data_IF_249674748986
#
_entry.id   IF_249674748986
#
_cell.length_a   1.000
_cell.length_b   1.000
_cell.length_c   1.000
_cell.angle_alpha   90.00
_cell.angle_beta   90.00
_cell.angle_gamma   90.00
#
_symmetry.space_group_name_H-M   'P 1'
#
loop_
_entity.id
_entity.type
_entity.pdbx_description
1 polymer ?
#
# COMPACT_ATOMS: atom_id res chain seq x y z
N UNK A 1 -5.41 -8.14 9.26
CA UNK A 1 -3.68 -7.11 8.45
C UNK A 1 -3.32 -8.75 7.58
N UNK A 2 -2.84 -8.37 6.24
CA UNK A 2 -2.29 -9.34 5.33
C UNK A 2 -2.90 -9.41 4.09
N UNK A 3 -3.84 -9.03 3.92
CA UNK A 3 -4.68 -8.44 2.39
C UNK A 3 -3.40 -7.70 1.37
N UNK A 4 -4.38 -8.34 0.41
CA UNK A 4 -3.03 -8.54 -0.91
C UNK A 4 -4.32 -7.15 -1.48
N UNK A 5 -3.21 -6.00 -1.65
CA UNK A 5 -3.61 -4.90 -2.04
C UNK A 5 -3.62 -4.75 -3.52
N UNK A 6 -2.33 -4.86 -3.89
CA UNK A 6 -2.15 -4.81 -5.51
C UNK A 6 -0.95 -5.55 -6.06
N UNK A 7 -1.42 -6.67 -7.12
CA UNK A 7 -0.58 -7.18 -7.65
C UNK A 7 -0.14 -6.37 -8.66
N UNK A 8 1.23 -6.53 -8.93
CA UNK A 8 1.82 -6.10 -9.94
C UNK A 8 3.13 -6.13 -10.80
N UNK A 9 3.67 -5.80 -11.84
CA UNK A 9 5.20 -6.39 -12.30
C UNK A 9 6.01 -4.99 -12.29
N UNK A 10 7.22 -5.11 -11.74
CA UNK A 10 7.31 -4.13 -11.33
C UNK A 10 7.00 -3.25 -10.35
N UNK A 11 7.39 -1.96 -9.34
CA UNK A 11 7.13 -1.04 -8.62
C UNK A 11 6.39 0.11 -9.11
N UNK A 12 5.09 0.29 -10.12
CA UNK A 12 4.19 1.23 -10.33
C UNK A 12 3.77 2.22 -9.01
N UNK A 13 3.35 1.44 -8.40
CA UNK A 13 2.79 1.70 -7.19
C UNK A 13 3.95 1.27 -5.98
N UNK A 14 4.40 2.61 -5.06
CA UNK A 14 5.39 2.09 -4.12
C UNK A 14 4.61 1.87 -2.59
N UNK A 15 5.19 1.13 -1.75
CA UNK A 15 4.81 0.75 -1.00
C UNK A 15 4.40 1.92 0.39
N UNK A 16 3.59 2.86 0.69
CA UNK A 16 3.35 3.89 1.96
C UNK A 16 3.67 3.32 3.18
N UNK A 17 2.48 3.80 4.07
CA UNK A 17 2.65 4.01 5.22
C UNK A 17 1.65 2.47 5.43
N UNK A 18 2.00 1.49 6.17
CA UNK A 18 1.93 0.12 6.93
C UNK A 18 1.35 -0.69 5.89
N UNK A 19 2.01 -0.74 4.36
CA UNK A 19 1.93 -1.33 2.99
C UNK A 19 3.55 -1.65 3.06
N UNK A 20 3.30 -3.42 3.22
CA UNK A 20 4.39 -4.07 2.35
C UNK A 20 4.54 -4.50 0.94
N UNK A 21 5.44 -4.97 0.44
CA UNK A 21 6.07 -5.02 -0.69
C UNK A 21 6.36 -6.80 -0.78
N UNK A 22 5.44 -7.70 -1.39
CA UNK A 22 6.37 -9.01 -1.60
C UNK A 22 7.23 -9.19 -2.41
N UNK A 23 8.10 -10.20 -2.63
CA UNK A 23 9.09 -10.75 -3.58
C UNK A 23 8.73 -10.65 -5.08
N UNK A 24 7.08 -10.78 -5.07
CA UNK A 24 7.13 -10.71 -6.45
C UNK A 24 6.50 -9.43 -6.90
N UNK A 25 6.32 -8.49 -5.97
CA UNK A 25 6.36 -7.00 -6.65
C UNK A 25 4.55 -6.57 -5.85
N UNK A 26 3.95 -7.48 -5.32
CA UNK A 26 2.52 -7.55 -4.47
C UNK A 26 3.11 -6.65 -4.01
N UNK A 27 1.85 -5.55 -3.63
CA UNK A 27 1.98 -5.04 -2.05
C UNK A 27 0.14 -5.27 -1.44
N UNK A 28 1.26 -5.73 0.02
CA UNK A 28 -0.09 -6.25 1.08
C UNK A 28 -0.36 -4.89 2.15
N UNK A 29 -1.04 -4.98 2.99
CA UNK A 29 -1.54 -4.84 4.05
C UNK A 29 -0.45 -5.22 5.49
N UNK A 30 0.00 -4.51 6.15
CA UNK A 30 0.36 -4.74 7.17
C UNK A 30 -0.34 -4.26 8.65
N UNK A 31 -1.47 -3.78 8.31
CA UNK A 31 -2.42 -3.53 9.53
C UNK A 31 -3.78 -3.30 8.79
N UNK A 32 -4.76 -3.54 9.82
CA UNK A 32 -6.07 -3.42 9.28
C UNK A 32 -6.58 -1.47 9.04
N UNK A 33 -7.17 -1.44 8.43
CA UNK A 33 -7.42 -0.19 8.09
C UNK A 33 -8.27 0.58 6.21
N UNK A 34 -8.17 1.59 6.05
CA UNK A 34 -8.70 1.90 5.40
C UNK A 34 -7.38 2.23 4.28
N UNK A 35 -7.64 1.70 3.00
CA UNK A 35 -6.29 1.93 2.11
C UNK A 35 -6.23 3.87 1.04
N UNK A 36 -5.57 4.12 1.22
CA UNK A 36 -5.42 5.10 0.02
C UNK A 36 -4.03 5.63 -0.72
N UNK A 37 -3.92 5.86 -1.66
CA UNK A 37 -3.70 6.58 -2.47
C UNK A 37 -3.20 7.35 -2.65
N UNK A 38 -1.79 7.90 -2.78
CA UNK A 38 -1.06 9.21 -2.45
C UNK A 38 -0.09 9.05 -3.59
N UNK A 39 0.32 10.25 -4.09
CA UNK A 39 1.60 10.75 -4.95
C UNK A 39 2.21 11.26 -4.23
N UNK A 40 3.60 10.09 -5.06
CA UNK A 40 4.94 9.51 -4.14
C UNK A 40 5.72 10.85 -4.81
N UNK A 41 6.22 12.06 -4.61
CA UNK A 41 6.76 13.39 -5.16
C UNK A 41 6.27 13.67 -6.79
N UNK A 42 6.92 13.80 -7.70
CA UNK A 42 6.60 14.13 -8.97
C UNK A 42 5.81 13.11 -9.72
N UNK A 43 6.54 11.99 -10.05
CA UNK A 43 5.92 10.98 -11.11
C UNK A 43 5.44 9.69 -10.29
N UNK A 44 5.64 9.41 -9.10
CA UNK A 44 5.43 8.20 -8.76
C UNK A 44 4.08 8.32 -7.34
N UNK A 45 3.53 6.64 -7.58
CA UNK A 45 2.38 7.17 -6.44
C UNK A 45 2.93 6.42 -5.52
N UNK A 46 2.17 6.10 -4.08
CA UNK A 46 2.45 4.88 -3.02
C UNK A 46 0.56 4.84 -2.74
N UNK A 47 1.36 3.85 -2.17
CA UNK A 47 -0.52 2.85 -1.38
C UNK A 47 0.20 3.15 0.41
N UNK A 48 -0.96 3.68 1.10
CA UNK A 48 -0.56 3.74 2.44
C UNK A 48 -1.97 2.98 2.69
N UNK A 49 -1.91 2.39 3.66
CA UNK A 49 -2.74 2.10 4.89
C UNK A 49 -3.58 2.45 6.38
N UNK A 50 -4.47 3.52 6.38
CA UNK A 50 -4.29 4.29 7.88
C UNK A 50 -5.68 3.51 8.42
N UNK A 51 -5.17 2.93 9.67
CA UNK A 51 -6.26 2.62 10.98
C UNK A 51 -7.15 3.31 10.92
N UNK A 52 -8.56 2.63 10.63
CA UNK A 52 -9.58 3.59 10.83
C UNK A 52 -9.83 3.79 12.75
N UNK A 53 -9.72 4.55 13.27
CA UNK A 53 -10.12 4.50 14.67
C UNK A 53 -11.95 4.02 14.88
N UNK A 54 -12.36 2.93 15.16
CA UNK A 54 -13.72 2.58 15.20
C UNK A 54 -14.42 3.51 16.60
N UNK A 55 -15.12 4.93 16.57
CA UNK A 55 -15.73 5.52 17.23
C UNK A 55 -16.26 4.94 18.38
#
# INVERSE_FOLDING_TARGET
>A
AGNILYRQRGTKIHPGVNVGKGGDDTLYALVDGVLRFERKGRDKKQASVYPVESK
#
